data_IF_289457913703
#
_entry.id   IF_289457913703
#
_cell.length_a   1.000
_cell.length_b   1.000
_cell.length_c   1.000
_cell.angle_alpha   90.00
_cell.angle_beta   90.00
_cell.angle_gamma   90.00
#
_symmetry.space_group_name_H-M   'P 1'
#
loop_
_entity.id
_entity.type
_entity.pdbx_description
1 polymer ?
#
# COMPACT_ATOMS: atom_id res chain seq x y z
N UNK A 1 0.64 2.36 -34.22
CA UNK A 1 -0.16 2.45 -33.34
C UNK A 1 0.72 2.56 -31.94
N UNK A 2 1.34 3.09 -31.58
CA UNK A 2 2.57 2.66 -30.14
C UNK A 2 1.58 2.98 -29.15
N UNK A 3 1.67 2.01 -28.08
CA UNK A 3 0.93 1.91 -26.60
C UNK A 3 2.19 2.51 -25.71
N UNK A 4 1.59 4.14 -25.24
CA UNK A 4 2.49 4.21 -24.23
C UNK A 4 2.30 3.33 -22.70
N UNK A 5 3.16 2.98 -21.85
CA UNK A 5 3.24 3.14 -20.95
C UNK A 5 1.99 3.54 -19.58
N UNK A 6 1.59 3.07 -18.60
CA UNK A 6 0.99 4.11 -17.67
C UNK A 6 2.49 4.39 -16.82
N UNK A 7 2.32 5.70 -16.35
CA UNK A 7 3.16 6.52 -15.98
C UNK A 7 2.52 6.72 -14.10
N UNK A 8 3.52 6.73 -13.20
CA UNK A 8 3.36 6.63 -12.03
C UNK A 8 3.36 8.02 -11.23
N UNK A 9 2.55 8.69 -10.38
CA UNK A 9 3.05 9.50 -9.35
C UNK A 9 2.88 8.74 -8.05
N UNK A 10 3.85 9.60 -7.03
CA UNK A 10 3.13 9.30 -6.02
C UNK A 10 2.17 9.19 -5.24
N UNK A 11 1.48 8.08 -4.96
CA UNK A 11 0.15 8.12 -4.37
C UNK A 11 -1.26 7.40 -5.15
N UNK A 12 -1.05 7.73 -7.12
CA UNK A 12 -1.67 6.93 -7.60
C UNK A 12 -1.40 6.47 -8.78
N UNK A 13 -1.50 5.63 -9.33
CA UNK A 13 -1.29 4.92 -10.92
C UNK A 13 -2.61 5.37 -12.07
N UNK A 14 -2.34 6.23 -12.90
CA UNK A 14 -3.78 6.32 -14.07
C UNK A 14 -3.31 5.83 -15.25
N UNK A 15 -3.92 4.97 -15.94
CA UNK A 15 -3.95 4.66 -16.86
C UNK A 15 -5.20 5.15 -17.89
N UNK A 16 -4.64 6.13 -18.94
CA UNK A 16 -5.20 6.93 -20.14
C UNK A 16 -5.38 8.26 -19.12
N UNK A 17 -5.11 9.89 -19.94
CA UNK A 17 -5.83 10.58 -19.67
C UNK A 17 -5.53 11.69 -21.35
N UNK A 18 -6.76 12.37 -21.44
CA UNK A 18 -5.90 13.22 -21.92
C UNK A 18 -5.96 14.45 -21.26
N UNK A 19 -5.02 15.42 -21.12
CA UNK A 19 -4.05 16.51 -20.57
C UNK A 19 -5.12 16.99 -19.26
N UNK A 20 -3.80 17.33 -18.73
CA UNK A 20 -3.87 18.65 -17.53
C UNK A 20 -4.67 18.81 -16.13
N UNK A 21 -4.15 18.55 -15.23
CA UNK A 21 -5.44 19.08 -13.78
C UNK A 21 -4.50 19.73 -13.15
N UNK A 22 -5.33 21.40 -13.02
CA UNK A 22 -4.07 21.64 -11.69
C UNK A 22 -4.59 21.52 -10.32
N UNK A 23 -3.97 21.44 -9.28
CA UNK A 23 -4.04 21.57 -7.83
C UNK A 23 -4.15 22.70 -6.98
N UNK A 24 -5.75 22.87 -6.69
CA UNK A 24 -5.77 24.38 -5.60
C UNK A 24 -5.95 23.75 -4.44
N UNK A 25 -4.94 24.46 -2.99
CA UNK A 25 -5.14 25.02 -1.69
C UNK A 25 -5.33 23.86 -0.49
N UNK A 26 -4.19 23.73 0.39
CA UNK A 26 -3.88 22.43 0.98
C UNK A 26 -4.34 23.68 2.37
N UNK A 27 -5.20 22.73 3.17
CA UNK A 27 -5.41 23.59 4.47
C UNK A 27 -4.46 22.64 5.92
N UNK A 28 -3.72 23.32 6.69
CA UNK A 28 -2.56 23.64 6.92
C UNK A 28 -2.77 23.06 8.99
N UNK A 29 -4.30 22.69 9.08
CA UNK A 29 -4.30 22.33 10.63
C UNK A 29 -4.69 20.70 10.76
N UNK A 30 -4.07 19.78 11.42
CA UNK A 30 -4.29 18.63 11.40
C UNK A 30 -3.96 17.74 12.50
N UNK A 31 -3.62 18.11 13.37
CA UNK A 31 -3.73 16.69 14.73
C UNK A 31 -4.23 15.55 14.49
N UNK A 32 -3.28 13.94 14.74
CA UNK A 32 -2.86 12.89 13.58
C UNK A 32 -2.36 12.51 12.30
N UNK A 33 -0.95 12.39 12.82
CA UNK A 33 0.30 12.50 11.89
C UNK A 33 0.39 11.48 10.53
N UNK A 34 -0.24 10.51 10.89
CA UNK A 34 -0.22 9.57 9.33
C UNK A 34 -1.38 9.48 8.42
N UNK A 35 -2.65 9.69 8.97
CA UNK A 35 -3.70 9.81 8.25
C UNK A 35 -3.42 11.59 7.49
N UNK A 36 -2.91 12.12 8.14
CA UNK A 36 -3.05 14.06 7.97
C UNK A 36 -2.04 14.10 7.01
N UNK A 37 -0.52 13.43 7.28
CA UNK A 37 0.20 12.99 6.43
C UNK A 37 -0.25 12.60 4.81
N UNK A 38 -0.62 11.69 4.60
CA UNK A 38 -1.83 11.07 3.53
C UNK A 38 -2.54 11.74 3.08
N UNK A 39 -3.31 12.75 3.80
CA UNK A 39 -4.24 13.61 3.54
C UNK A 39 -3.57 15.10 2.62
N UNK A 40 -2.67 15.22 3.21
CA UNK A 40 -1.43 16.34 2.46
C UNK A 40 -1.02 16.37 1.25
N UNK A 41 -0.49 14.89 0.95
CA UNK A 41 -0.16 14.04 0.00
C UNK A 41 -1.08 13.78 -1.14
N UNK A 42 -2.21 13.15 -0.76
CA UNK A 42 -3.48 13.01 -1.60
C UNK A 42 -4.50 14.26 -1.99
N UNK A 43 -4.09 15.63 -1.31
CA UNK A 43 -4.82 16.53 -1.25
C UNK A 43 -4.70 17.34 -2.91
N UNK A 44 -3.46 17.01 -3.61
CA UNK A 44 -3.13 17.42 -4.90
C UNK A 44 -3.96 16.51 -6.02
N UNK A 45 -4.68 15.09 -6.01
CA UNK A 45 -5.62 14.51 -6.17
C UNK A 45 -7.04 15.17 -6.57
N UNK A 46 -7.58 15.36 -7.03
CA UNK A 46 -8.99 15.09 -7.45
C UNK A 46 -9.44 13.85 -7.90
N UNK A 47 -9.69 12.99 -6.78
CA UNK A 47 -10.21 11.57 -7.23
C UNK A 47 -11.84 11.80 -8.35
N UNK A 48 -12.52 12.68 -7.54
CA UNK A 48 -13.66 12.67 -8.28
C UNK A 48 -13.76 13.66 -10.01
N UNK A 49 -12.62 13.98 -9.67
CA UNK A 49 -12.16 14.49 -11.34
C UNK A 49 -11.75 13.33 -12.34
N UNK A 50 -10.50 12.65 -11.65
CA UNK A 50 -9.61 12.02 -12.23
C UNK A 50 -11.04 10.51 -12.49
N UNK A 51 -12.00 10.33 -11.59
CA UNK A 51 -12.71 8.87 -12.03
C UNK A 51 -13.41 9.39 -13.13
N UNK A 52 -14.35 10.58 -13.75
CA UNK A 52 -14.87 11.26 -15.15
C UNK A 52 -14.04 11.05 -16.20
N UNK A 53 -12.51 11.05 -16.08
CA UNK A 53 -11.65 10.84 -17.26
C UNK A 53 -11.08 9.42 -17.03
N UNK A 54 -10.73 8.73 -16.14
CA UNK A 54 -10.03 7.39 -16.25
C UNK A 54 -11.60 6.46 -16.37
N UNK A 55 -10.79 5.17 -16.80
CA UNK A 55 -11.38 3.74 -17.08
C UNK A 55 -11.66 3.32 -15.80
N UNK A 56 -10.86 3.52 -14.93
CA UNK A 56 -10.10 3.30 -13.55
C UNK A 56 -9.13 3.47 -12.57
N UNK A 57 -8.68 3.38 -11.68
CA UNK A 57 -8.13 4.20 -10.64
C UNK A 57 -7.42 2.98 -9.90
N UNK A 58 -6.39 3.01 -9.63
CA UNK A 58 -5.86 2.37 -8.97
C UNK A 58 -4.79 3.13 -7.37
N UNK A 59 -5.54 3.09 -6.74
CA UNK A 59 -5.43 3.52 -4.97
C UNK A 59 -3.97 2.60 -4.53
N UNK A 60 -2.97 3.49 -4.13
CA UNK A 60 -2.24 3.24 -3.20
C UNK A 60 -2.38 2.79 -2.16
N UNK A 61 -3.18 1.98 -1.51
CA UNK A 61 -3.45 1.65 0.05
C UNK A 61 -1.97 0.72 0.52
N UNK A 62 -1.14 1.16 0.64
CA UNK A 62 0.09 1.14 1.05
C UNK A 62 0.93 2.40 1.23
N UNK A 63 2.04 2.07 1.81
CA UNK A 63 3.18 3.26 3.01
C UNK A 63 2.59 3.95 3.43
N UNK A 64 1.55 3.34 4.17
CA UNK A 64 1.22 3.46 5.82
C UNK A 64 2.23 4.15 6.34
N UNK A 65 3.23 3.52 6.90
CA UNK A 65 4.62 3.36 7.52
C UNK A 65 5.75 3.53 5.79
N UNK A 66 6.63 4.74 5.78
CA UNK A 66 7.46 4.68 4.96
C UNK A 66 8.59 5.43 5.45
N UNK A 67 9.80 5.77 4.46
CA UNK A 67 11.17 6.13 4.62
C UNK A 67 11.19 7.35 5.56
N UNK A 68 10.17 8.48 5.90
CA UNK A 68 9.96 9.48 6.32
C UNK A 68 9.12 8.94 7.55
N UNK A 69 8.36 8.37 7.69
CA UNK A 69 7.88 7.82 9.50
C UNK A 69 8.56 7.07 10.08
N UNK A 70 8.45 6.74 11.41
CA UNK A 70 8.71 5.97 12.33
C UNK A 70 7.97 4.64 11.48
N UNK A 71 9.00 3.67 11.61
CA UNK A 71 8.89 2.13 11.92
C UNK A 71 7.27 1.62 11.92
N UNK A 72 6.60 0.53 11.31
CA UNK A 72 5.10 0.48 11.32
C UNK A 72 4.70 -0.08 10.18
N UNK A 73 3.45 -0.76 10.57
CA UNK A 73 2.75 -1.48 9.60
C UNK A 73 2.69 -0.47 7.80
N UNK A 74 2.64 -1.52 6.63
CA UNK A 74 3.12 -0.82 5.55
C UNK A 74 2.00 -0.72 5.04
N UNK A 75 0.90 -1.30 4.95
CA UNK A 75 -0.68 -1.41 5.26
C UNK A 75 -1.79 -2.03 6.13
N UNK A 76 -1.37 -1.11 6.98
CA UNK A 76 -2.46 -1.85 8.24
C UNK A 76 -3.80 -1.97 8.06
N UNK A 77 -4.70 -2.87 8.05
CA UNK A 77 -6.20 -3.23 7.89
C UNK A 77 -6.58 -1.69 8.08
N UNK A 78 -6.74 -0.53 9.74
CA UNK A 78 -7.18 0.25 10.14
C UNK A 78 -7.22 1.08 9.40
N UNK A 79 -5.81 1.46 9.16
CA UNK A 79 -5.37 2.58 8.10
C UNK A 79 -6.10 2.48 6.20
N UNK A 80 -5.89 1.41 5.86
CA UNK A 80 -6.41 0.95 4.46
C UNK A 80 -7.65 1.50 4.77
N UNK A 81 -8.66 1.26 5.16
CA UNK A 81 -10.10 1.90 5.58
C UNK A 81 -10.48 2.63 5.09
N UNK A 82 -9.37 3.69 5.87
CA UNK A 82 -9.24 5.20 5.87
C UNK A 82 -9.27 6.39 5.33
N UNK A 83 -7.89 5.73 4.04
CA UNK A 83 -7.74 5.50 3.36
C UNK A 83 -8.86 5.70 1.96
N UNK A 84 -9.09 4.75 2.31
CA UNK A 84 -10.25 4.18 0.98
C UNK A 84 -11.46 5.13 1.20
N UNK A 85 -11.89 5.33 2.16
CA UNK A 85 -13.11 6.17 2.72
C UNK A 85 -12.94 7.09 2.56
N UNK A 86 -11.74 8.41 2.59
CA UNK A 86 -11.27 9.50 2.00
C UNK A 86 -11.17 9.53 0.47
N UNK A 87 -9.75 7.86 0.03
CA UNK A 87 -9.80 8.46 -1.73
C UNK A 87 -11.04 8.05 -2.26
N UNK A 88 -11.95 7.67 -1.86
CA UNK A 88 -13.65 7.48 -2.28
C UNK A 88 -14.49 8.13 -2.67
N UNK A 89 -14.59 9.39 -2.13
CA UNK A 89 -14.74 10.24 -2.09
C UNK A 89 -15.41 10.68 -3.62
N UNK A 90 -16.89 11.06 -4.03
CA UNK A 90 -16.86 10.97 -5.53
C UNK A 90 -16.52 10.12 -6.32
N UNK A 91 -15.69 8.81 -5.82
CA UNK A 91 -15.69 7.63 -6.98
C UNK A 91 -16.23 6.74 -7.26
N UNK A 92 -16.85 6.35 -8.26
CA UNK A 92 -18.01 5.09 -8.38
C UNK A 92 -16.91 4.15 -8.22
N UNK A 93 -17.47 3.04 -7.53
CA UNK A 93 -16.61 1.97 -6.75
C UNK A 93 -15.86 0.80 -8.06
N UNK A 94 -16.89 0.47 -8.98
CA UNK A 94 -16.87 0.04 -9.77
C UNK A 94 -15.62 0.22 -10.53
N UNK A 95 -14.76 1.52 -10.52
CA UNK A 95 -13.52 1.89 -11.35
C UNK A 95 -12.79 2.05 -10.27
N UNK A 96 -11.99 1.63 -9.02
CA UNK A 96 -11.20 1.73 -8.04
C UNK A 96 -11.16 0.24 -7.54
N UNK A 97 -9.25 0.31 -7.38
CA UNK A 97 -8.68 -0.95 -7.15
C UNK A 97 -8.33 -0.71 -6.01
N UNK A 98 -8.17 -2.29 -4.89
CA UNK A 98 -7.37 -1.87 -4.02
C UNK A 98 -5.65 -2.26 -3.95
N UNK A 99 -5.07 -1.29 -3.75
CA UNK A 99 -3.75 -1.63 -3.67
C UNK A 99 -3.06 -2.70 -2.58
N UNK A 100 -2.78 -3.30 -2.88
CA UNK A 100 -1.81 -4.26 -1.92
C UNK A 100 -0.29 -4.67 -2.50
N UNK A 101 0.73 -4.19 -1.16
CA UNK A 101 1.76 -4.21 -1.02
C UNK A 101 2.27 -5.66 -1.07
N UNK A 102 3.35 -6.21 -1.60
CA UNK A 102 4.24 -7.76 -1.76
C UNK A 102 5.39 -7.83 -1.41
N UNK A 103 5.99 -6.72 -0.52
CA UNK A 103 7.62 -6.24 0.08
C UNK A 103 7.26 -6.32 1.16
N UNK A 104 8.12 -6.59 2.07
CA UNK A 104 8.42 -5.89 3.38
C UNK A 104 9.23 -4.64 2.92
N UNK A 105 9.39 -3.80 4.21
CA UNK A 105 10.18 -2.94 4.96
C UNK A 105 10.99 -3.12 6.04
N UNK A 106 12.36 -2.59 5.99
CA UNK A 106 13.21 -2.74 7.15
C UNK A 106 13.60 -1.80 7.41
N UNK A 107 13.41 -1.14 8.57
CA UNK A 107 13.74 0.61 8.85
C UNK A 107 15.26 0.19 10.00
N UNK A 108 16.09 0.38 9.18
CA UNK A 108 17.19 1.17 11.22
C UNK A 108 17.16 2.54 11.84
N UNK A 109 15.81 2.86 11.24
CA UNK A 109 15.98 4.65 11.62
C UNK A 109 14.76 5.38 10.68
N UNK A 110 14.32 6.16 11.16
CA UNK A 110 14.07 6.89 10.00
C UNK A 110 14.75 8.09 9.20
N UNK A 111 14.67 7.75 7.85
CA UNK A 111 14.95 8.35 6.48
C UNK A 111 15.89 6.82 6.18
N UNK A 112 16.06 5.70 7.00
CA UNK A 112 17.13 4.74 6.49
C UNK A 112 16.09 3.24 7.23
N UNK A 113 15.39 3.50 4.97
CA UNK A 113 14.29 2.29 4.66
C UNK A 113 15.46 1.43 3.22
N UNK A 114 14.93 0.12 3.89
CA UNK A 114 15.16 -0.88 2.43
C UNK A 114 13.86 -1.96 2.22
N UNK A 115 13.60 -2.35 1.38
CA UNK A 115 12.55 -2.99 0.62
C UNK A 115 13.11 -4.00 0.08
N UNK A 116 12.43 -5.48 0.73
CA UNK A 116 12.50 -6.51 -0.63
C UNK A 116 11.43 -7.80 -0.74
N UNK A 117 11.40 -8.60 -0.73
CA UNK A 117 10.66 -9.83 -1.01
C UNK A 117 10.27 -10.99 0.20
N UNK A 118 8.87 -10.76 0.01
CA UNK A 118 8.53 -12.07 1.11
C UNK A 118 9.62 -13.06 1.82
N UNK A 119 10.13 -14.28 0.58
CA UNK A 119 11.25 -14.64 0.70
C UNK A 119 12.29 -14.44 1.49
N UNK A 120 12.66 -13.21 1.51
CA UNK A 120 14.07 -12.55 1.86
C UNK A 120 13.87 -12.28 3.33
N UNK A 121 12.43 -11.16 3.39
CA UNK A 121 11.69 -11.50 4.57
C UNK A 121 12.23 -12.65 5.84
N UNK A 122 12.33 -13.69 5.01
CA UNK A 122 11.89 -15.06 5.99
C UNK A 122 13.23 -16.19 6.02
N UNK A 123 14.18 -15.87 5.35
CA UNK A 123 15.35 -15.69 4.98
C UNK A 123 15.95 -14.90 6.33
N UNK A 124 15.72 -13.96 6.45
CA UNK A 124 16.64 -12.70 7.08
C UNK A 124 16.04 -13.28 8.76
N UNK A 125 14.89 -13.80 8.93
CA UNK A 125 14.19 -14.08 10.32
C UNK A 125 15.02 -15.71 10.66
N UNK A 126 15.34 -16.61 9.61
CA UNK A 126 15.84 -17.70 9.80
C UNK A 126 17.56 -17.40 10.11
N UNK A 127 18.27 -16.55 9.61
CA UNK A 127 19.30 -16.01 10.06
C UNK A 127 19.73 -15.84 11.59
N UNK A 128 18.69 -14.35 12.07
CA UNK A 128 18.72 -14.29 13.67
C UNK A 128 17.88 -14.91 14.03
N UNK A 129 17.46 -16.56 13.67
CA UNK A 129 16.72 -17.16 14.86
C UNK A 129 15.52 -16.49 15.53
N UNK A 130 14.89 -15.45 14.28
CA UNK A 130 13.58 -14.85 14.96
C UNK A 130 12.64 -15.25 14.26
N UNK A 131 11.09 -15.40 15.13
CA UNK A 131 10.10 -15.75 14.70
C UNK A 131 9.03 -14.42 14.34
N UNK A 132 8.71 -14.33 13.12
CA UNK A 132 7.94 -12.91 12.60
C UNK A 132 6.51 -13.48 13.45
N UNK A 133 6.19 -12.19 14.22
CA UNK A 133 4.79 -12.13 14.87
C UNK A 133 3.91 -11.96 14.42
N UNK A 134 2.39 -11.96 14.48
CA UNK A 134 1.18 -11.33 13.49
C UNK A 134 1.26 -10.08 14.59
N UNK A 135 0.45 -9.13 14.60
CA UNK A 135 0.10 -8.07 14.76
C UNK A 135 -1.85 -8.45 14.57
N UNK A 136 -2.50 -8.54 15.58
CA UNK A 136 -4.01 -8.26 15.02
C UNK A 136 -4.52 -7.42 14.82
N UNK A 137 -4.12 -6.16 15.21
CA UNK A 137 -4.69 -4.64 14.73
C UNK A 137 -4.52 -4.25 13.53
N UNK A 138 -3.29 -4.65 13.02
CA UNK A 138 -2.72 -4.22 11.86
C UNK A 138 -2.98 -4.95 10.40
N UNK A 139 -2.89 -6.39 10.75
CA UNK A 139 -3.33 -7.68 10.40
C UNK A 139 -1.79 -7.68 9.18
N UNK A 140 -0.67 -7.80 10.17
CA UNK A 140 0.80 -7.72 9.21
C UNK A 140 1.54 -8.91 10.58
N UNK A 141 2.53 -9.35 9.51
CA UNK A 141 3.28 -9.78 10.29
C UNK A 141 4.53 -9.11 10.60
N UNK A 142 5.20 -9.14 11.63
CA UNK A 142 6.68 -8.07 11.98
C UNK A 142 7.84 -8.90 12.52
N UNK A 143 8.77 -8.20 12.61
CA UNK A 143 10.05 -8.98 13.65
C UNK A 143 10.99 -7.54 13.85
N UNK A 144 11.62 -7.62 14.66
CA UNK A 144 12.95 -7.28 14.89
C UNK A 144 14.38 -7.88 15.16
N UNK A 145 15.82 -7.74 14.71
CA UNK A 145 16.77 -8.17 14.95
C UNK A 145 18.16 -7.10 15.16
N UNK A 146 19.09 -7.23 15.90
CA UNK A 146 19.91 -6.61 15.80
C UNK A 146 21.48 -6.77 14.66
N UNK A 147 21.86 -6.49 14.06
CA UNK A 147 22.70 -6.73 13.21
C UNK A 147 24.28 -5.48 13.47
N UNK A 148 25.60 -5.92 13.48
CA UNK A 148 26.58 -4.54 13.57
C UNK A 148 25.90 -4.00 14.30
N UNK A 149 25.72 -3.68 15.91
CA UNK A 149 25.06 -2.97 16.62
C UNK A 149 24.02 -1.69 16.54
N UNK A 150 23.08 -1.82 14.92
CA UNK A 150 22.24 -1.58 14.66
C UNK A 150 20.79 -2.05 14.67
N UNK A 151 19.69 -1.78 15.01
CA UNK A 151 18.61 -2.56 15.46
C UNK A 151 17.67 -2.35 14.41
N UNK A 152 17.30 -3.79 13.91
CA UNK A 152 15.99 -3.49 12.53
C UNK A 152 15.16 -4.19 12.89
N UNK A 153 13.65 -3.42 12.23
CA UNK A 153 12.45 -3.55 12.30
C UNK A 153 11.60 -3.45 11.43
N UNK A 154 11.33 -4.73 10.93
CA UNK A 154 10.33 -5.35 9.63
C UNK A 154 8.88 -5.57 9.81
N UNK A 155 8.21 -5.22 8.81
CA UNK A 155 6.68 -5.37 8.41
C UNK A 155 6.45 -5.96 7.25
N UNK A 156 6.27 -6.73 7.43
CA UNK A 156 6.12 -8.27 6.05
C UNK A 156 4.77 -8.06 6.05
N UNK A 157 4.43 -8.46 4.25
CA UNK A 157 2.75 -9.48 3.93
C UNK A 157 3.43 -10.84 4.01
N UNK A 158 2.62 -11.40 4.17
CA UNK A 158 2.55 -13.07 3.82
C UNK A 158 1.12 -13.32 3.10
N UNK A 159 1.27 -14.52 3.06
CA UNK A 159 -0.61 -14.93 1.87
C UNK A 159 -1.56 -14.71 3.30
N UNK A 160 -1.20 -15.07 4.18
CA UNK A 160 -1.97 -14.54 5.24
C UNK A 160 -2.62 -13.33 5.67
N UNK A 161 -1.69 -12.60 5.61
CA UNK A 161 -2.07 -11.22 5.95
C UNK A 161 -2.95 -10.57 4.26
N UNK A 162 -2.27 -11.00 3.07
CA UNK A 162 -2.92 -10.59 1.84
C UNK A 162 -3.97 -10.94 2.11
N UNK A 163 -4.56 -12.39 2.46
CA UNK A 163 -5.51 -12.74 2.43
C UNK A 163 -6.60 -12.04 3.38
N UNK A 164 -6.02 -11.46 4.62
CA UNK A 164 -7.26 -10.99 5.39
C UNK A 164 -7.72 -9.55 4.78
N UNK A 165 -7.07 -9.08 3.83
CA UNK A 165 -6.98 -7.42 3.54
C UNK A 165 -8.36 -7.56 2.19
N UNK A 166 -8.40 -9.09 1.36
CA UNK A 166 -8.90 -8.95 0.11
C UNK A 166 -10.46 -8.72 0.39
N UNK A 167 -11.13 -8.87 1.55
CA UNK A 167 -12.73 -8.97 2.11
C UNK A 167 -12.88 -7.01 1.74
N UNK A 168 -11.84 -5.99 1.95
CA UNK A 168 -11.80 -4.80 1.66
C UNK A 168 -11.88 -4.51 0.15
N UNK A 169 -12.09 -5.15 -0.72
CA UNK A 169 -12.33 -5.28 -1.83
C UNK A 169 -13.94 -5.54 -2.31
N UNK A 170 -14.33 -6.42 -1.50
CA UNK A 170 -15.95 -6.70 -1.53
C UNK A 170 -16.57 -5.61 -1.00
N UNK A 171 -15.98 -5.20 0.59
CA UNK A 171 -16.64 -4.57 1.58
C UNK A 171 -17.30 -2.46 0.76
N UNK A 172 -16.44 -2.60 0.12
CA UNK A 172 -16.19 -1.44 -0.99
C UNK A 172 -16.73 -1.60 -1.98
N UNK A 173 -17.04 -2.50 -2.79
CA UNK A 173 -17.22 -2.71 -3.88
C UNK A 173 -16.26 -2.34 -5.05
N UNK A 174 -14.98 -2.80 -5.06
CA UNK A 174 -14.44 -2.25 -5.48
C UNK A 174 -13.93 -3.19 -6.44
N UNK A 175 -13.85 -2.64 -8.13
CA UNK A 175 -13.50 -3.01 -9.24
C UNK A 175 -12.74 -4.72 -9.05
N UNK A 176 -11.32 -4.75 -7.86
CA UNK A 176 -10.62 -5.26 -8.21
C UNK A 176 -9.11 -4.63 -7.32
N UNK A 177 -8.25 -5.63 -7.06
CA UNK A 177 -6.97 -5.67 -6.63
C UNK A 177 -5.77 -5.04 -7.90
N UNK A 178 -4.83 -4.10 -7.37
CA UNK A 178 -3.72 -3.73 -7.67
C UNK A 178 -2.52 -4.27 -7.15
N UNK A 179 -1.57 -4.46 -7.19
CA UNK A 179 -0.54 -5.57 -7.00
C UNK A 179 0.42 -4.85 -6.88
N UNK A 180 1.67 -4.17 -6.29
CA UNK A 180 3.15 -3.95 -5.81
C UNK A 180 3.88 -4.68 -5.21
N UNK A 181 4.80 -5.35 -5.41
CA UNK A 181 5.19 -5.41 -6.87
C UNK A 181 5.17 -7.26 -7.51
N UNK A 182 4.80 -7.58 -8.96
CA UNK A 182 5.25 -9.47 -8.96
C UNK A 182 6.87 -8.98 -8.92
N UNK A 183 6.58 -10.56 -8.22
CA UNK A 183 8.05 -11.63 -7.92
C UNK A 183 8.59 -10.94 -6.52
N UNK A 184 7.38 -10.17 -5.82
CA UNK A 184 8.30 -10.40 -3.88
C UNK A 184 7.14 -10.57 -3.42
N UNK A 185 5.91 -11.24 -3.82
CA UNK A 185 5.00 -12.21 -3.05
C UNK A 185 5.49 -13.33 -2.76
N UNK A 186 4.79 -14.14 -1.86
CA UNK A 186 4.78 -15.74 -1.62
C UNK A 186 4.05 -16.06 -3.12
N UNK A 187 4.77 -17.24 -3.87
CA UNK A 187 3.44 -17.60 -4.80
C UNK A 187 2.77 -18.08 -4.62
N UNK A 188 2.18 -18.69 -3.31
CA UNK A 188 0.56 -19.14 -2.95
C UNK A 188 -0.05 -18.09 -2.90
N UNK A 189 -0.09 -16.58 -3.16
CA UNK A 189 -1.15 -15.44 -3.08
C UNK A 189 -1.33 -15.58 -4.02
N UNK A 190 -1.21 -15.93 -5.31
CA UNK A 190 -2.48 -15.96 -6.42
C UNK A 190 -3.34 -17.07 -6.36
N UNK A 191 -2.89 -18.46 -5.85
CA UNK A 191 -4.27 -19.73 -5.68
C UNK A 191 -4.99 -18.56 -4.50
N UNK A 192 -4.79 -17.11 -3.94
CA UNK A 192 -6.09 -16.72 -2.97
C UNK A 192 -7.22 -15.97 -4.13
N UNK A 193 -6.52 -15.75 -5.31
CA UNK A 193 -7.58 -14.74 -6.42
C UNK A 193 -8.39 -15.84 -7.37
N UNK A 194 -9.17 -16.18 -7.39
CA UNK A 194 -10.19 -16.73 -8.28
C UNK A 194 -9.99 -16.87 -9.64
N UNK A 195 -9.77 -17.56 -10.85
CA UNK A 195 -9.32 -17.33 -12.22
C UNK A 195 -10.81 -16.52 -12.76
N UNK A 196 -10.81 -15.81 -13.53
CA UNK A 196 -11.97 -14.40 -13.92
C UNK A 196 -12.85 -15.60 -14.48
N UNK A 197 -14.49 -15.11 -14.09
CA UNK A 197 -15.48 -15.95 -14.63
C UNK A 197 -15.96 -15.30 -15.91
#
# INVERSE_FOLDING_TARGET
MVRQPCQGGKGLWLCRLPARLRADSLDRSATGSLLNYFRQWSGAYDFAALAKAADFLSFMTYDEHNGVTPPGAVSGTPWMRQALEFSMQGVPPEKATLGLPTYYHDWTGIGYLTSSSYADAMILAQQHGVTPAFDPTQEEMHFGYDAYGVHHELWIQSPDTLRRKLPLMYEYGLKGISVWRLGFEDPSFWSLIPPRR
#
